data_IF_753996314372
#
_entry.id   IF_753996314372
#
_cell.length_a   1.000
_cell.length_b   1.000
_cell.length_c   1.000
_cell.angle_alpha   90.00
_cell.angle_beta   90.00
_cell.angle_gamma   90.00
#
_symmetry.space_group_name_H-M   'P 1'
#
loop_
_entity.id
_entity.type
_entity.pdbx_description
1 polymer ?
#
# COMPACT_ATOMS: atom_id res chain seq x y z
N UNK A 1 -51.80 13.51 -21.89
CA UNK A 1 -50.95 12.17 -21.75
C UNK A 1 -49.83 12.60 -22.13
N UNK A 2 -49.96 12.56 -21.03
CA UNK A 2 -48.75 12.02 -19.59
C UNK A 2 -47.52 11.47 -20.10
N UNK A 3 -46.66 12.25 -19.68
CA UNK A 3 -44.93 12.31 -19.26
C UNK A 3 -44.60 11.20 -18.27
N UNK A 4 -44.31 10.79 -18.53
CA UNK A 4 -43.54 9.54 -17.19
C UNK A 4 -42.56 9.59 -17.56
N UNK A 5 -41.91 10.46 -16.27
CA UNK A 5 -40.38 10.53 -15.39
C UNK A 5 -40.10 9.65 -15.27
N UNK A 6 -38.70 9.35 -15.67
CA UNK A 6 -37.80 8.70 -15.36
C UNK A 6 -36.92 9.02 -13.91
N UNK A 7 -37.69 8.91 -12.81
CA UNK A 7 -36.90 8.98 -11.67
C UNK A 7 -35.98 7.96 -11.32
N UNK A 8 -34.70 8.10 -11.73
CA UNK A 8 -33.50 7.07 -11.07
C UNK A 8 -33.25 7.96 -9.89
N UNK A 9 -33.71 7.01 -8.70
CA UNK A 9 -32.91 7.27 -7.62
C UNK A 9 -31.49 6.89 -7.51
N UNK A 10 -30.64 7.87 -7.52
CA UNK A 10 -29.00 7.36 -7.49
C UNK A 10 -29.48 6.89 -5.62
N UNK A 11 -29.93 5.53 -5.43
CA UNK A 11 -29.09 5.59 -4.00
C UNK A 11 -27.36 5.89 -3.16
N UNK A 12 -27.40 6.99 -2.87
CA UNK A 12 -26.26 7.45 -2.15
C UNK A 12 -25.85 6.09 -1.48
N UNK A 13 -25.02 5.23 -1.76
CA UNK A 13 -24.52 4.03 -1.53
C UNK A 13 -23.76 4.82 -0.35
N UNK A 14 -24.05 4.12 0.99
CA UNK A 14 -23.09 4.35 1.99
C UNK A 14 -21.55 4.62 1.98
N UNK A 15 -21.00 5.59 1.85
CA UNK A 15 -19.67 5.61 1.56
C UNK A 15 -18.78 5.34 3.08
N UNK A 16 -19.30 4.72 3.55
CA UNK A 16 -18.52 4.76 5.01
C UNK A 16 -17.86 3.21 4.80
N UNK A 17 -17.77 1.88 4.02
CA UNK A 17 -16.95 1.13 3.93
C UNK A 17 -16.65 0.96 2.96
N UNK A 18 -15.86 0.73 2.44
CA UNK A 18 -15.02 0.23 1.08
C UNK A 18 -15.23 -1.54 0.53
N UNK A 19 -15.74 -1.49 -0.42
CA UNK A 19 -15.80 -2.64 -1.02
C UNK A 19 -14.88 -4.05 -1.28
N UNK A 20 -14.69 -4.79 -1.22
CA UNK A 20 -13.48 -5.89 -1.56
C UNK A 20 -13.18 -5.50 -3.43
N UNK A 21 -14.73 -4.89 -4.14
CA UNK A 21 -14.10 -5.32 -5.45
C UNK A 21 -13.10 -3.39 -5.70
N UNK A 22 -12.98 -2.91 -4.41
CA UNK A 22 -11.49 -2.02 -4.46
C UNK A 22 -12.05 -0.74 -5.46
N UNK A 23 -12.73 -0.39 -5.78
CA UNK A 23 -13.21 0.97 -6.39
C UNK A 23 -12.14 2.20 -5.86
N UNK A 24 -11.58 2.78 -6.91
CA UNK A 24 -10.44 3.09 -6.61
C UNK A 24 -11.25 5.00 -5.60
N UNK A 25 -12.86 5.01 -6.50
CA UNK A 25 -13.16 6.34 -5.31
C UNK A 25 -13.88 6.23 -3.93
N UNK A 26 -13.52 5.19 -3.70
CA UNK A 26 -14.17 4.18 -2.64
C UNK A 26 -12.98 4.33 -1.52
N UNK A 27 -12.32 3.92 -1.76
CA UNK A 27 -10.85 3.65 -1.09
C UNK A 27 -10.06 4.68 -1.01
N UNK A 28 -10.26 5.84 -1.88
CA UNK A 28 -9.73 7.06 -1.86
C UNK A 28 -10.18 8.30 -0.63
N UNK A 29 -11.72 7.74 -0.81
CA UNK A 29 -12.43 8.79 0.05
C UNK A 29 -12.60 8.15 1.54
N UNK A 30 -12.43 6.69 1.65
CA UNK A 30 -12.34 6.10 2.83
C UNK A 30 -10.76 6.13 3.50
N UNK A 31 -9.62 6.80 2.46
CA UNK A 31 -8.21 6.81 3.87
C UNK A 31 -7.97 8.63 3.75
N UNK A 32 -9.24 9.75 3.10
CA UNK A 32 -9.55 10.66 2.97
C UNK A 32 -9.77 11.31 4.64
N UNK A 33 -10.99 10.49 4.51
CA UNK A 33 -11.03 10.34 6.32
C UNK A 33 -10.88 10.29 7.51
N UNK A 34 -9.64 9.34 7.05
CA UNK A 34 -8.44 8.88 8.31
C UNK A 34 -6.99 9.61 8.28
N UNK A 35 -6.82 9.88 7.09
CA UNK A 35 -5.36 10.64 6.86
C UNK A 35 -4.57 11.15 7.83
N UNK A 36 -5.53 12.43 8.67
CA UNK A 36 -4.31 12.23 9.85
C UNK A 36 -4.57 11.96 11.12
N UNK A 37 -5.07 10.54 11.37
CA UNK A 37 -4.60 9.81 11.83
C UNK A 37 -4.24 8.54 11.75
N UNK A 38 -3.63 8.39 10.75
CA UNK A 38 -3.29 7.23 9.72
C UNK A 38 -2.37 6.58 10.22
N UNK A 39 -0.89 7.43 10.65
CA UNK A 39 0.31 6.70 11.25
C UNK A 39 0.09 6.79 12.61
N UNK A 40 -0.72 7.48 13.15
CA UNK A 40 -0.83 7.29 14.89
C UNK A 40 -1.27 5.37 15.26
N UNK A 41 -2.18 5.48 14.37
CA UNK A 41 -2.91 3.88 14.12
C UNK A 41 -2.40 2.69 13.43
N UNK A 42 -1.29 2.91 12.57
CA UNK A 42 -0.29 2.47 11.84
C UNK A 42 0.63 2.03 13.18
N UNK A 43 1.13 2.53 13.50
CA UNK A 43 2.35 2.52 14.29
C UNK A 43 1.78 1.73 16.08
N UNK A 44 0.53 1.73 16.21
CA UNK A 44 -0.62 1.31 17.34
C UNK A 44 -0.52 -0.56 17.10
N UNK A 45 -1.11 -0.49 15.42
CA UNK A 45 -1.22 -1.91 15.29
C UNK A 45 -0.14 -2.57 14.87
N UNK A 46 0.94 -2.36 14.45
CA UNK A 46 2.19 -2.73 14.41
C UNK A 46 2.93 -2.93 15.71
N UNK A 47 2.46 -1.90 16.57
CA UNK A 47 3.32 -2.55 17.72
C UNK A 47 4.75 -2.03 17.39
N UNK A 48 4.42 -0.57 17.19
CA UNK A 48 6.10 -0.13 16.81
C UNK A 48 7.12 -0.06 15.76
N UNK A 49 6.55 -2.06 15.22
CA UNK A 49 7.62 -2.70 14.09
C UNK A 49 8.05 -1.90 12.97
N UNK A 50 7.20 -0.99 12.74
CA UNK A 50 7.14 0.05 11.15
C UNK A 50 8.62 0.20 11.05
N UNK A 51 9.16 1.14 12.39
CA UNK A 51 10.50 1.55 11.90
C UNK A 51 11.42 0.53 11.71
N UNK A 52 11.25 -0.59 12.27
CA UNK A 52 12.08 -1.80 11.95
C UNK A 52 12.22 -2.35 10.49
N UNK A 53 10.44 -2.30 9.75
CA UNK A 53 10.62 -2.70 8.59
C UNK A 53 10.80 -1.19 7.51
N UNK A 54 10.69 -0.28 7.77
CA UNK A 54 10.99 1.04 6.93
C UNK A 54 12.13 1.04 7.01
N UNK A 55 12.88 0.80 7.95
CA UNK A 55 14.52 0.54 7.83
C UNK A 55 14.79 -0.84 6.95
N UNK A 56 14.32 -1.80 7.48
CA UNK A 56 14.50 -2.79 6.05
C UNK A 56 14.00 -2.95 4.81
N UNK A 57 13.14 -1.73 4.43
CA UNK A 57 12.77 -1.28 2.68
C UNK A 57 14.16 -0.37 2.28
N UNK A 58 14.55 0.26 3.25
CA UNK A 58 15.60 0.92 2.85
C UNK A 58 16.76 0.50 2.08
N UNK A 59 17.45 -0.88 3.39
CA UNK A 59 18.10 -1.90 2.73
C UNK A 59 18.08 -2.32 1.58
N UNK A 60 16.58 -2.93 1.51
CA UNK A 60 16.08 -3.75 0.08
C UNK A 60 16.52 -3.08 -0.69
N UNK A 61 15.91 -1.83 -1.08
CA UNK A 61 15.87 -0.64 -2.17
C UNK A 61 17.22 -0.58 -2.28
N UNK A 62 17.92 -0.40 -1.51
CA UNK A 62 19.51 -0.16 -1.91
C UNK A 62 20.05 0.93 -3.27
N UNK A 63 19.55 2.08 -2.48
CA UNK A 63 19.31 3.26 -3.32
C UNK A 63 20.53 4.20 -2.81
N UNK A 64 21.11 5.35 -3.84
CA UNK A 64 22.27 5.87 -3.26
C UNK A 64 21.91 7.48 -3.86
N UNK A 65 22.91 8.32 -3.42
CA UNK A 65 22.21 9.93 -3.73
C UNK A 65 22.40 9.96 -5.25
N UNK A 66 21.44 10.94 -5.64
CA UNK A 66 21.08 10.45 -7.01
C UNK A 66 20.18 9.73 -7.98
N UNK A 67 20.27 8.39 -7.19
CA UNK A 67 18.44 7.69 -7.81
C UNK A 67 17.80 8.65 -7.50
N UNK A 68 16.70 7.53 -8.39
CA UNK A 68 15.16 8.76 -8.63
C UNK A 68 14.07 7.20 -8.16
N UNK A 69 13.45 7.90 -6.68
CA UNK A 69 12.46 6.65 -6.32
C UNK A 69 11.19 7.11 -6.00
N UNK A 70 10.17 6.24 -6.86
CA UNK A 70 8.82 6.15 -6.28
C UNK A 70 8.53 5.35 -5.36
N UNK A 71 7.39 5.64 -4.59
CA UNK A 71 7.04 5.09 -3.11
C UNK A 71 5.78 5.26 -4.07
N UNK A 72 5.03 4.29 -3.87
CA UNK A 72 3.26 4.53 -4.74
C UNK A 72 2.54 3.96 -3.84
N UNK A 73 1.05 4.32 -3.37
CA UNK A 73 0.36 4.29 -2.19
C UNK A 73 0.89 4.80 -1.22
N UNK A 74 1.73 5.96 -1.17
CA UNK A 74 2.72 6.67 -0.13
C UNK A 74 1.66 7.28 1.01
N UNK A 75 0.31 7.59 0.90
CA UNK A 75 -0.47 8.09 1.85
C UNK A 75 0.46 9.12 2.30
N UNK A 76 0.61 9.67 3.48
CA UNK A 76 0.86 10.75 4.17
C UNK A 76 2.54 10.98 3.93
N UNK A 77 3.48 10.21 3.19
CA UNK A 77 4.50 9.54 3.33
C UNK A 77 5.22 9.56 4.00
N UNK A 78 4.91 8.59 4.98
CA UNK A 78 5.77 8.61 6.34
C UNK A 78 7.09 7.04 5.78
N UNK A 79 6.62 6.38 4.96
CA UNK A 79 7.30 5.39 4.16
C UNK A 79 8.59 6.28 3.26
N UNK A 80 8.12 7.37 3.08
CA UNK A 80 8.63 7.92 1.73
C UNK A 80 10.16 8.75 2.02
N UNK A 81 9.42 9.12 3.67
CA UNK A 81 10.36 10.40 4.34
C UNK A 81 11.74 9.33 5.32
N UNK A 82 11.14 8.25 5.53
CA UNK A 82 12.25 7.11 5.93
C UNK A 82 13.28 6.72 5.18
N UNK A 83 13.41 7.24 3.69
CA UNK A 83 14.40 7.21 2.57
C UNK A 83 14.77 8.84 2.84
N UNK A 84 14.64 9.87 3.00
CA UNK A 84 15.35 10.89 3.20
C UNK A 84 16.63 10.94 3.09
N UNK A 85 17.04 10.34 4.05
CA UNK A 85 18.85 10.32 4.45
C UNK A 85 19.61 9.44 3.53
N UNK A 86 19.00 8.89 2.31
CA UNK A 86 19.82 7.78 1.70
C UNK A 86 20.41 9.26 0.24
N UNK A 87 20.07 10.35 0.24
CA UNK A 87 20.10 11.32 -0.67
C UNK A 87 19.25 11.30 -2.14
N UNK A 88 18.55 9.99 -2.35
CA UNK A 88 17.97 9.57 -3.51
C UNK A 88 17.14 10.70 -3.62
N UNK A 89 16.30 11.21 -4.80
CA UNK A 89 15.10 12.14 -5.46
C UNK A 89 14.11 11.38 -5.37
N UNK A 90 12.70 11.75 -4.40
CA UNK A 90 11.88 10.81 -4.11
C UNK A 90 10.15 11.25 -4.52
N UNK A 91 9.80 10.27 -4.75
CA UNK A 91 8.36 11.04 -5.26
C UNK A 91 7.43 10.00 -4.69
N UNK A 92 6.80 10.35 -4.05
CA UNK A 92 5.47 9.92 -3.46
C UNK A 92 4.18 10.04 -4.40
N UNK A 93 3.48 9.00 -4.64
CA UNK A 93 2.46 9.00 -6.05
C UNK A 93 1.62 8.05 -4.57
N UNK A 94 0.22 8.54 -4.87
CA UNK A 94 -1.30 8.15 -3.93
C UNK A 94 -2.31 8.75 -4.68
N UNK A 95 -3.42 8.27 -4.93
CA UNK A 95 -4.82 7.90 -5.17
C UNK A 95 -5.36 9.00 -4.50
N UNK A 96 -5.27 9.37 -2.76
CA UNK A 96 -5.88 10.00 -1.95
C UNK A 96 -5.75 11.75 -2.20
N UNK A 97 -6.02 12.42 -2.57
CA UNK A 97 -5.80 13.82 -2.72
C UNK A 97 -6.02 14.49 -1.03
N UNK A 98 -6.61 13.94 -0.09
CA UNK A 98 -6.54 14.02 1.11
C UNK A 98 -5.24 13.57 2.29
N UNK A 99 -4.54 12.28 1.41
CA UNK A 99 -3.66 11.72 2.14
C UNK A 99 -2.12 12.48 1.85
N UNK A 100 -2.14 12.88 0.45
CA UNK A 100 -1.36 13.83 -0.46
C UNK A 100 -1.23 15.17 0.27
N UNK A 101 -2.40 15.66 0.86
CA UNK A 101 -2.45 17.31 1.60
C UNK A 101 -1.44 17.05 2.85
N UNK A 102 -1.77 16.16 3.36
CA UNK A 102 -1.78 15.68 4.73
C UNK A 102 -0.10 15.69 4.79
N UNK A 103 0.33 14.86 3.67
CA UNK A 103 1.40 14.05 3.61
C UNK A 103 2.96 16.04 3.09
N UNK A 104 1.83 16.48 2.66
CA UNK A 104 2.69 17.64 1.90
C UNK A 104 2.98 18.51 3.20
N UNK A 105 1.97 18.73 4.28
CA UNK A 105 1.87 19.61 5.19
C UNK A 105 3.13 18.61 6.50
N UNK A 106 3.30 17.93 6.61
CA UNK A 106 4.28 17.07 7.26
C UNK A 106 5.75 17.05 6.90
N UNK A 107 6.21 16.44 5.26
CA UNK A 107 7.10 16.18 4.21
C UNK A 107 7.42 17.35 3.16
N UNK A 108 7.39 19.28 3.59
CA UNK A 108 7.49 19.61 2.41
C UNK A 108 8.46 19.10 1.49
N UNK A 109 9.73 18.71 1.81
CA UNK A 109 10.93 18.23 1.44
C UNK A 109 10.45 16.89 0.27
N UNK A 110 9.24 16.53 0.32
CA UNK A 110 9.16 14.95 -0.55
C UNK A 110 7.90 16.09 -1.41
N UNK A 111 8.63 15.28 -2.80
CA UNK A 111 7.76 15.57 -4.08
C UNK A 111 6.37 14.47 -4.13
N UNK A 112 5.28 15.54 -3.71
CA UNK A 112 3.84 14.10 -3.81
C UNK A 112 3.09 14.33 -5.37
N UNK A 113 2.52 13.34 -6.03
CA UNK A 113 2.17 13.07 -7.36
C UNK A 113 0.41 12.41 -6.69
N UNK A 114 -0.32 13.00 -7.44
CA UNK A 114 -1.70 12.32 -7.63
C UNK A 114 -1.74 11.61 -8.77
N UNK A 115 -1.66 10.42 -8.41
CA UNK A 115 -1.56 8.85 -9.81
C UNK A 115 -2.68 8.26 -9.14
N UNK A 116 -3.19 7.79 -10.47
CA UNK A 116 -3.89 6.12 -10.30
C UNK A 116 -2.45 4.96 -10.52
N UNK A 117 -2.11 4.02 -9.57
CA UNK A 117 -1.51 2.68 -9.70
C UNK A 117 -1.87 2.20 -11.28
N UNK A 118 -2.80 1.93 -11.77
CA UNK A 118 -3.07 1.10 -12.94
C UNK A 118 -2.58 1.63 -14.41
N UNK A 119 -2.67 3.46 -13.94
CA UNK A 119 -1.31 4.30 -15.43
C UNK A 119 -1.14 5.28 -15.08
N UNK A 120 0.17 5.31 -14.23
CA UNK A 120 0.97 6.47 -13.33
C UNK A 120 1.23 7.30 -14.12
N UNK A 121 1.17 8.68 -13.85
CA UNK A 121 1.84 9.83 -14.79
C UNK A 121 3.26 10.07 -15.18
N UNK A 122 3.88 8.98 -14.80
CA UNK A 122 5.31 8.98 -15.40
C UNK A 122 5.74 8.29 -16.78
N UNK A 123 6.35 8.54 -17.24
CA UNK A 123 7.40 8.11 -18.41
C UNK A 123 7.74 6.52 -18.35
N UNK A 124 8.10 5.96 -19.55
CA UNK A 124 8.45 4.78 -19.21
C UNK A 124 9.93 4.75 -18.76
N UNK A 125 10.79 4.26 -17.53
CA UNK A 125 11.67 3.91 -17.03
C UNK A 125 12.34 5.41 -16.00
N UNK A 126 11.57 6.06 -15.55
CA UNK A 126 11.49 7.21 -14.92
C UNK A 126 12.46 7.11 -13.76
N UNK A 127 12.22 6.08 -12.80
CA UNK A 127 12.62 5.91 -11.89
C UNK A 127 13.72 4.16 -11.73
N UNK A 128 14.64 4.84 -10.67
CA UNK A 128 15.79 3.44 -10.10
C UNK A 128 15.04 2.71 -9.60
N UNK A 129 14.53 3.09 -8.96
CA UNK A 129 13.62 2.12 -7.69
C UNK A 129 12.17 2.24 -6.87
N UNK A 130 11.94 1.74 -7.76
CA UNK A 130 10.45 1.83 -6.50
C UNK A 130 9.64 0.75 -5.13
N UNK A 131 9.07 1.68 -4.60
CA UNK A 131 8.46 0.64 -3.31
C UNK A 131 7.14 1.06 -3.24
N UNK A 132 6.41 -0.39 -2.43
CA UNK A 132 4.75 0.12 -2.01
C UNK A 132 5.05 -0.33 -0.72
N UNK A 133 4.27 0.05 0.16
CA UNK A 133 4.32 -0.27 1.56
C UNK A 133 2.98 -0.19 2.48
N UNK A 134 2.19 -1.48 2.08
CA UNK A 134 1.06 -1.69 2.57
C UNK A 134 -0.06 -0.76 1.72
N UNK A 135 -0.20 -0.68 0.90
CA UNK A 135 -1.02 -0.32 0.06
C UNK A 135 -1.62 -1.12 -1.48
N UNK A 136 -0.43 -1.86 -1.42
CA UNK A 136 -0.60 -2.65 -2.98
C UNK A 136 -2.36 -3.81 -2.82
N UNK A 137 -2.33 -4.46 -1.81
CA UNK A 137 -3.28 -5.15 -1.27
C UNK A 137 -4.71 -4.44 -1.50
N UNK A 138 -4.57 -3.13 -1.77
CA UNK A 138 -6.14 -2.44 -1.70
C UNK A 138 -6.42 -1.48 -3.37
N UNK A 139 -4.96 -2.32 -3.42
CA UNK A 139 -5.50 -2.17 -5.37
C UNK A 139 -6.01 -3.08 -5.78
N UNK A 140 -7.25 -2.84 -7.48
CA UNK A 140 -7.66 -3.42 -8.10
C UNK A 140 -6.30 -4.12 -8.80
N UNK A 141 -6.40 -5.48 -9.23
CA UNK A 141 -5.66 -5.70 -10.70
C UNK A 141 -4.37 -6.11 -10.31
N UNK A 142 -4.03 -6.22 -8.72
CA UNK A 142 -1.90 -6.42 -8.92
C UNK A 142 -1.08 -6.64 -9.91
N UNK A 143 -1.93 -7.34 -11.23
CA UNK A 143 -1.10 -8.15 -12.15
C UNK A 143 -0.82 -6.54 -12.60
N UNK A 144 -1.93 -5.52 -13.08
CA UNK A 144 -1.76 -4.50 -13.85
C UNK A 144 -0.68 -3.20 -13.27
N UNK A 145 -0.55 -3.65 -11.52
CA UNK A 145 0.18 -2.89 -11.05
C UNK A 145 1.43 -3.13 -10.83
N UNK A 146 1.62 -4.29 -10.78
CA UNK A 146 3.13 -4.68 -11.29
C UNK A 146 3.69 -4.45 -12.46
N UNK A 147 2.83 -4.45 -13.55
CA UNK A 147 3.07 -4.22 -15.01
C UNK A 147 3.39 -2.92 -15.22
N UNK A 148 2.99 -1.99 -14.41
CA UNK A 148 2.84 -0.34 -14.45
C UNK A 148 3.92 -0.01 -13.89
N UNK A 149 4.24 -0.70 -12.62
CA UNK A 149 5.40 -0.37 -11.77
C UNK A 149 6.79 -1.14 -12.72
N UNK A 150 7.01 -1.60 -13.53
CA UNK A 150 7.70 -2.30 -14.40
C UNK A 150 7.60 -1.44 -15.76
N UNK A 151 6.89 -0.71 -15.93
CA UNK A 151 7.39 0.02 -17.03
C UNK A 151 7.91 1.36 -16.38
N UNK A 152 7.32 1.99 -15.39
CA UNK A 152 8.37 3.28 -14.54
C UNK A 152 8.84 3.07 -14.48
N UNK A 153 10.04 1.97 -14.11
CA UNK A 153 11.29 1.51 -13.45
C UNK A 153 12.14 1.18 -14.56
N UNK A 154 13.27 1.74 -14.21
CA UNK A 154 14.22 1.65 -15.23
C UNK A 154 15.11 0.26 -15.50
N UNK A 155 15.03 -0.77 -16.61
CA UNK A 155 16.11 -2.07 -16.88
C UNK A 155 16.74 -1.93 -15.88
N UNK A 156 16.89 -3.28 -15.04
CA UNK A 156 17.86 -3.25 -13.83
C UNK A 156 17.51 -2.61 -12.66
N UNK A 157 16.66 -1.90 -12.62
CA UNK A 157 15.91 -1.34 -11.27
C UNK A 157 15.02 -1.94 -10.32
N UNK A 158 15.15 -1.78 -8.98
CA UNK A 158 14.86 -2.25 -8.27
C UNK A 158 12.72 -1.93 -8.27
N UNK A 159 12.23 -3.06 -7.10
CA UNK A 159 11.14 -3.45 -6.61
C UNK A 159 11.72 -3.47 -5.37
N UNK A 160 10.32 -2.81 -4.34
CA UNK A 160 10.62 -3.34 -2.87
C UNK A 160 9.08 -3.47 -2.40
N UNK A 161 8.41 -4.33 -2.24
CA UNK A 161 7.19 -4.57 -1.85
C UNK A 161 7.15 -4.89 -0.24
N UNK A 162 6.47 -3.95 0.52
CA UNK A 162 6.50 -4.44 2.22
C UNK A 162 4.52 -4.34 2.36
N UNK A 163 4.56 -5.95 2.55
CA UNK A 163 3.31 -6.06 2.70
C UNK A 163 2.83 -7.15 3.39
N UNK A 164 1.13 -7.22 4.00
CA UNK A 164 0.72 -8.43 4.82
C UNK A 164 0.96 -9.79 3.96
N UNK A 165 0.90 -10.35 5.01
CA UNK A 165 1.29 -12.03 3.91
C UNK A 165 0.21 -13.04 5.03
N UNK A 166 0.34 -14.13 4.09
CA UNK A 166 -0.20 -15.43 4.86
C UNK A 166 0.60 -16.12 5.80
N UNK A 167 0.37 -16.23 6.98
CA UNK A 167 0.79 -16.98 7.75
C UNK A 167 0.89 -18.84 7.34
N UNK A 168 1.89 -19.20 6.83
CA UNK A 168 2.56 -20.59 6.71
C UNK A 168 1.80 -21.72 7.95
N UNK A 169 2.38 -21.13 9.12
CA UNK A 169 2.29 -22.00 10.20
C UNK A 169 0.75 -21.97 10.46
N UNK A 170 0.13 -22.93 10.49
CA UNK A 170 -1.65 -22.68 10.78
C UNK A 170 -1.75 -22.54 12.61
N UNK A 171 -0.92 -22.69 13.53
CA UNK A 171 -1.16 -22.45 14.59
C UNK A 171 -0.80 -21.04 15.46
N UNK A 172 0.23 -20.60 14.58
CA UNK A 172 0.53 -19.22 14.50
C UNK A 172 -0.51 -18.16 13.75
N UNK A 173 -1.61 -19.19 12.93
CA UNK A 173 -2.21 -18.15 11.97
C UNK A 173 -3.86 -17.83 13.08
N UNK A 174 -3.85 -19.00 13.76
CA UNK A 174 -4.95 -19.25 14.70
C UNK A 174 -4.60 -18.34 15.89
N UNK A 175 -3.38 -18.39 16.70
CA UNK A 175 -3.11 -17.16 17.68
C UNK A 175 -3.07 -15.97 16.66
N UNK A 176 -2.90 -15.40 15.64
CA UNK A 176 -2.91 -14.02 15.31
C UNK A 176 -4.00 -13.86 14.76
N UNK A 177 -4.92 -14.68 14.21
CA UNK A 177 -6.40 -14.71 14.09
C UNK A 177 -7.72 -14.37 15.46
N UNK A 178 -6.95 -14.69 16.85
CA UNK A 178 -7.37 -14.41 18.07
C UNK A 178 -6.89 -12.97 18.64
N UNK A 179 -5.53 -12.73 18.18
CA UNK A 179 -4.97 -11.27 18.65
C UNK A 179 -5.74 -10.27 17.73
N UNK A 180 -5.87 -9.99 16.40
CA UNK A 180 -6.32 -9.60 15.67
C UNK A 180 -8.20 -9.18 16.25
N UNK A 181 -8.77 -10.57 16.53
CA UNK A 181 -10.32 -10.58 16.84
C UNK A 181 -10.82 -9.88 18.31
N UNK A 182 -9.49 -10.72 19.11
CA UNK A 182 -9.99 -10.41 21.18
C UNK A 182 -8.98 -9.07 21.63
N UNK A 183 -7.91 -8.55 20.78
CA UNK A 183 -6.89 -8.10 21.39
C UNK A 183 -7.04 -6.55 20.17
N UNK A 184 -6.73 -6.74 19.46
CA UNK A 184 -6.22 -5.54 18.61
C UNK A 184 -7.81 -4.59 18.38
N UNK A 185 -9.04 -5.41 17.70
CA UNK A 185 -10.52 -4.93 17.27
C UNK A 185 -11.11 -3.88 18.75
N UNK A 186 -11.05 -4.38 19.82
CA UNK A 186 -11.62 -3.69 20.66
C UNK A 186 -10.42 -2.27 21.14
N UNK A 187 -8.92 -2.39 21.22
CA UNK A 187 -8.47 -1.68 21.30
C UNK A 187 -8.46 -0.27 20.44
N UNK A 188 -8.80 -1.03 19.20
CA UNK A 188 -8.96 0.33 17.73
C UNK A 188 -10.52 0.84 17.68
N UNK A 189 -11.27 0.34 18.14
CA UNK A 189 -12.40 0.90 18.50
C UNK A 189 -12.48 1.94 19.61
N UNK A 190 -11.60 2.26 20.37
CA UNK A 190 -11.36 3.41 21.19
C UNK A 190 -10.31 4.21 20.49
N UNK A 191 -9.87 3.87 19.27
CA UNK A 191 -9.19 4.99 18.62
C UNK A 191 -9.78 5.47 17.53
N UNK A 192 -10.36 4.25 16.33
CA UNK A 192 -11.06 4.65 15.13
C UNK A 192 -12.53 4.80 15.46
N UNK A 193 -12.51 6.13 14.59
CA UNK A 193 -14.25 6.40 14.35
C UNK A 193 -14.86 5.56 13.16
N UNK A 194 -13.96 4.47 12.81
CA UNK A 194 -14.61 3.61 12.39
C UNK A 194 -14.83 2.33 11.65
N UNK A 195 -15.48 1.71 12.36
CA UNK A 195 -15.65 0.06 12.31
C UNK A 195 -15.35 -0.37 11.14
N UNK A 196 -16.13 0.03 10.02
CA UNK A 196 -16.36 -0.42 8.65
C UNK A 196 -14.70 -0.47 8.20
N UNK A 197 -13.47 0.63 8.30
CA UNK A 197 -12.74 1.02 7.76
C UNK A 197 -11.51 -0.68 8.42
N UNK A 198 -12.00 -1.02 9.81
CA UNK A 198 -11.09 -2.02 10.49
C UNK A 198 -11.55 -3.49 10.01
N UNK A 199 -13.00 -3.50 9.65
CA UNK A 199 -13.58 -5.06 9.03
C UNK A 199 -12.82 -4.92 7.58
N UNK A 200 -12.82 -3.94 6.87
CA UNK A 200 -12.40 -3.99 5.67
C UNK A 200 -10.33 -4.20 5.71
N UNK A 201 -9.82 -3.80 6.81
CA UNK A 201 -8.55 -4.30 7.01
C UNK A 201 -8.83 -5.99 6.85
N UNK A 202 -9.00 -6.17 8.05
CA UNK A 202 -9.09 -7.74 8.18
C UNK A 202 -9.49 -8.55 7.24
N UNK A 203 -10.28 -8.14 6.02
CA UNK A 203 -10.87 -8.66 4.79
C UNK A 203 -9.87 -8.50 4.25
N UNK A 204 -9.41 -7.30 3.94
CA UNK A 204 -8.57 -7.48 3.10
C UNK A 204 -6.97 -8.14 3.34
N UNK A 205 -6.63 -8.30 4.25
CA UNK A 205 -5.70 -9.02 4.76
C UNK A 205 -6.07 -10.57 4.40
N UNK A 206 -6.90 -11.35 4.68
CA UNK A 206 -7.15 -12.76 4.53
C UNK A 206 -7.14 -13.13 3.18
N UNK A 207 -7.98 -11.79 2.08
CA UNK A 207 -8.01 -12.34 0.79
C UNK A 207 -6.71 -11.98 0.01
N UNK A 208 -5.44 -11.67 0.59
CA UNK A 208 -4.43 -11.16 0.09
C UNK A 208 -3.71 -12.16 -0.16
N UNK A 209 -2.62 -12.31 -1.37
CA UNK A 209 -1.59 -13.64 -1.47
C UNK A 209 -1.01 -13.76 -0.85
N UNK A 210 -0.36 -15.40 -0.43
CA UNK A 210 0.94 -16.00 -0.56
C UNK A 210 2.22 -15.28 -0.74
N UNK A 211 3.32 -15.37 0.09
CA UNK A 211 4.50 -14.93 -0.22
C UNK A 211 5.18 -15.61 -1.93
N UNK A 212 4.97 -16.75 -2.13
CA UNK A 212 5.11 -17.25 -3.44
C UNK A 212 4.29 -16.88 -4.48
N UNK A 213 2.82 -16.61 -4.41
CA UNK A 213 1.99 -16.31 -4.97
C UNK A 213 2.16 -14.91 -5.55
N UNK A 214 2.50 -13.71 -4.91
CA UNK A 214 2.97 -12.38 -4.81
C UNK A 214 4.30 -12.54 -5.61
N UNK A 215 4.97 -13.33 -5.88
CA UNK A 215 6.51 -13.89 -6.49
C UNK A 215 5.98 -14.34 -7.72
N UNK A 216 5.20 -15.41 -8.01
CA UNK A 216 4.86 -15.41 -9.13
C UNK A 216 4.42 -13.74 -10.13
N UNK A 217 2.93 -13.94 -9.50
CA UNK A 217 2.91 -12.49 -9.74
C UNK A 217 3.66 -11.43 -10.61
N UNK A 218 4.54 -11.24 -9.55
CA UNK A 218 5.33 -10.48 -9.79
C UNK A 218 6.27 -10.63 -11.21
N UNK A 219 7.19 -12.05 -11.46
CA UNK A 219 7.39 -12.80 -11.89
C UNK A 219 6.63 -12.86 -13.30
N UNK A 220 5.60 -12.81 -13.64
CA UNK A 220 4.55 -12.71 -14.79
C UNK A 220 4.69 -11.34 -14.95
N UNK A 221 4.99 -10.09 -14.49
CA UNK A 221 4.56 -8.52 -14.34
C UNK A 221 5.92 -8.36 -15.42
N UNK A 222 7.38 -9.10 -15.31
CA UNK A 222 8.63 -8.64 -16.21
C UNK A 222 9.82 -8.25 -15.15
N UNK A 223 9.16 -8.77 -13.68
CA UNK A 223 10.41 -8.44 -12.69
C UNK A 223 11.19 -10.26 -12.56
N UNK A 224 12.61 -10.23 -12.27
CA UNK A 224 13.38 -11.17 -11.84
C UNK A 224 14.01 -11.21 -10.97
N UNK A 225 14.61 -12.45 -10.18
CA UNK A 225 15.44 -12.46 -8.62
C UNK A 225 14.87 -11.63 -7.52
N UNK A 226 13.38 -12.55 -7.94
CA UNK A 226 12.37 -12.68 -7.05
C UNK A 226 13.13 -13.19 -5.61
N UNK A 227 13.03 -12.26 -4.33
CA UNK A 227 13.13 -12.82 -2.93
C UNK A 227 12.17 -12.46 -1.86
N UNK A 228 12.20 -12.81 -0.95
CA UNK A 228 11.04 -12.35 0.38
C UNK A 228 12.03 -12.97 1.14
N UNK A 229 12.00 -12.05 2.45
CA UNK A 229 11.54 -12.15 3.89
C UNK A 229 10.68 -12.03 4.80
N UNK A 230 10.35 -13.19 5.21
CA UNK A 230 8.69 -12.89 6.82
C UNK A 230 9.52 -12.13 7.94
N UNK A 231 8.52 -10.98 7.81
CA UNK A 231 8.58 -10.91 9.64
C UNK A 231 7.10 -11.23 10.64
N UNK A 232 7.89 -11.25 12.01
CA UNK A 232 6.65 -11.58 12.49
C UNK A 232 6.13 -12.95 11.95
N UNK A 233 6.56 -14.05 12.10
CA UNK A 233 6.64 -15.49 11.69
C UNK A 233 5.69 -15.53 10.40
N UNK A 234 5.85 -14.61 9.47
CA UNK A 234 5.01 -14.25 7.78
C UNK A 234 3.67 -13.44 8.15
N UNK A 235 3.32 -12.89 8.51
CA UNK A 235 2.47 -11.67 8.97
C UNK A 235 2.60 -10.44 8.09
N UNK A 236 3.81 -10.13 8.00
CA UNK A 236 4.54 -8.94 7.10
C UNK A 236 5.86 -10.04 6.18
N UNK A 237 5.27 -9.23 4.52
CA UNK A 237 6.49 -9.92 4.19
C UNK A 237 7.38 -8.57 3.35
N UNK A 238 8.56 -9.01 2.91
CA UNK A 238 9.26 -7.69 2.50
C UNK A 238 9.84 -8.62 1.18
N UNK A 239 8.95 -8.01 -0.61
CA UNK A 239 9.98 -9.16 -1.83
C UNK A 239 10.67 -7.60 -1.97
N UNK A 240 11.55 -8.30 -3.08
CA UNK A 240 12.15 -7.14 -3.56
C UNK A 240 12.72 -8.09 -4.78
N UNK A 241 13.00 -7.28 -5.56
CA UNK A 241 12.57 -7.81 -7.28
C UNK A 241 13.59 -6.94 -8.16
N UNK A 242 14.23 -7.20 -9.24
CA UNK A 242 14.96 -6.26 -10.02
C UNK A 242 13.71 -6.97 -11.29
N UNK A 243 13.77 -5.37 -12.08
CA UNK A 243 13.09 -5.27 -12.95
C UNK A 243 14.16 -6.18 -14.80
N UNK A 244 13.28 -6.79 -15.19
CA UNK A 244 14.26 -7.92 -16.62
C UNK A 244 14.15 -6.34 -17.37
N UNK A 245 14.72 -7.14 -18.52
CA UNK A 245 15.31 -6.28 -20.00
C UNK A 245 14.54 -6.43 -20.54
#
# INVERSE_FOLDING_TARGET
>A
MTSNEFSESFEVADVSRASLEKHPAEIAGMFDKVAKRYDLMNEIMTVGQLRKWRKAVKEALDVSPGDRVLDLAAGTGSSTAALLDTGAELVACDLSAGMIAEGRRRHPEITFVQGNALSLPFPDGAFDAATISFGIRNIPHTDKVLAELARVVKTGGRLVILESSQLENQVLAKGYRFYLGKVLMPAAGWFSSSEAAYEYFIESVKDWYAQDELGRLMREAGWKHIKYRNYVGGVVAIHRAIRRD
#
